data_IF_790611953594
#
_entry.id   IF_790611953594
#
_cell.length_a   1.000
_cell.length_b   1.000
_cell.length_c   1.000
_cell.angle_alpha   90.00
_cell.angle_beta   90.00
_cell.angle_gamma   90.00
#
_symmetry.space_group_name_H-M   'P 1'
#
loop_
_entity.id
_entity.type
_entity.pdbx_description
1 polymer ?
#
# COMPACT_ATOMS: atom_id res chain seq x y z
N UNK A 1 -9.37 27.90 -1.19
CA UNK A 1 -8.67 27.18 -1.83
C UNK A 1 -8.81 26.14 -2.12
N UNK A 2 -9.50 25.11 -3.03
CA UNK A 2 -9.59 23.91 -3.23
C UNK A 2 -8.38 23.07 -3.74
N UNK A 3 -7.76 22.45 -3.12
CA UNK A 3 -6.02 21.92 -3.63
C UNK A 3 -7.18 20.59 -4.41
N UNK A 4 -6.76 20.82 -5.53
CA UNK A 4 -7.21 19.63 -6.47
C UNK A 4 -6.13 18.38 -5.98
N UNK A 5 -6.75 17.49 -5.30
CA UNK A 5 -6.09 16.08 -5.15
C UNK A 5 -6.38 15.45 -6.77
N UNK A 6 -4.93 15.85 -7.22
CA UNK A 6 -4.97 14.93 -8.47
C UNK A 6 -4.93 13.20 -7.80
N UNK A 7 -6.06 12.51 -8.27
CA UNK A 7 -5.84 11.11 -8.02
C UNK A 7 -5.04 11.47 -9.27
N UNK A 8 -3.86 10.83 -9.23
CA UNK A 8 -3.24 10.05 -10.18
C UNK A 8 -3.54 8.52 -9.76
N UNK A 9 -3.86 7.71 -10.95
CA UNK A 9 -3.65 6.42 -10.65
C UNK A 9 -2.57 6.16 -10.75
N UNK A 10 -1.70 6.55 -9.65
CA UNK A 10 -0.36 6.38 -10.10
C UNK A 10 0.44 4.86 -10.13
N UNK A 11 1.62 5.12 -10.41
CA UNK A 11 2.08 3.70 -10.45
C UNK A 11 2.31 2.71 -9.55
N UNK A 12 2.14 2.94 -7.94
CA UNK A 12 1.98 2.03 -7.40
C UNK A 12 0.34 1.15 -7.79
N UNK A 13 -1.07 1.64 -8.04
CA UNK A 13 -2.04 0.69 -8.71
C UNK A 13 -1.51 -0.02 -10.07
N UNK A 14 -0.56 0.38 -10.81
CA UNK A 14 -0.08 -0.62 -12.15
C UNK A 14 0.56 -1.66 -11.91
N UNK A 15 1.81 -1.65 -10.60
CA UNK A 15 2.40 -2.80 -10.28
C UNK A 15 1.13 -3.66 -9.06
N UNK A 16 0.37 -2.94 -7.84
CA UNK A 16 -0.47 -3.51 -7.41
C UNK A 16 -1.18 -4.79 -8.05
N UNK A 17 -1.21 -4.43 -9.27
CA UNK A 17 -2.27 -5.20 -10.49
C UNK A 17 -1.72 -6.08 -11.10
N UNK A 18 -0.65 -6.11 -11.79
CA UNK A 18 0.64 -6.51 -12.55
C UNK A 18 1.44 -7.92 -11.77
N UNK A 19 1.70 -7.37 -10.53
CA UNK A 19 2.63 -8.64 -9.55
C UNK A 19 1.50 -9.56 -9.68
N UNK A 20 0.30 -9.63 -9.33
CA UNK A 20 -0.72 -11.23 -9.23
C UNK A 20 -0.47 -12.12 -10.50
N UNK A 21 -0.53 -11.48 -11.56
CA UNK A 21 -0.46 -12.03 -13.10
C UNK A 21 0.62 -12.68 -13.51
N UNK A 22 1.69 -11.89 -13.17
CA UNK A 22 3.23 -12.59 -13.34
C UNK A 22 3.77 -13.47 -12.97
N UNK A 23 2.97 -13.68 -11.34
CA UNK A 23 3.28 -14.76 -10.19
C UNK A 23 2.35 -16.04 -10.95
N UNK A 24 1.12 -15.43 -11.64
CA UNK A 24 0.57 -16.85 -12.13
C UNK A 24 1.37 -17.73 -13.53
N UNK A 25 1.67 -16.46 -14.12
CA UNK A 25 2.33 -16.57 -15.75
C UNK A 25 3.47 -17.48 -15.35
N UNK A 26 4.34 -17.33 -14.45
CA UNK A 26 5.80 -17.90 -14.03
C UNK A 26 5.63 -19.09 -13.35
N UNK A 27 4.61 -19.50 -12.32
CA UNK A 27 4.29 -20.60 -11.85
C UNK A 27 2.84 -21.10 -12.37
N UNK A 28 2.31 -21.40 -13.67
CA UNK A 28 1.09 -22.32 -13.83
C UNK A 28 0.53 -23.10 -12.93
N UNK A 29 1.54 -24.15 -12.83
CA UNK A 29 0.99 -25.32 -11.99
C UNK A 29 0.98 -25.30 -10.41
N UNK A 30 1.24 -24.05 -10.11
CA UNK A 30 0.90 -23.65 -8.39
C UNK A 30 -0.17 -23.12 -8.30
N UNK A 31 -1.14 -23.34 -9.33
CA UNK A 31 -2.79 -22.69 -9.24
C UNK A 31 -3.56 -23.41 -9.89
N UNK A 32 -4.91 -23.73 -9.58
CA UNK A 32 -5.80 -23.96 -9.67
C UNK A 32 -6.49 -23.73 -11.01
N UNK A 33 -7.44 -24.31 -11.65
CA UNK A 33 -8.45 -23.66 -12.75
C UNK A 33 -9.35 -22.53 -12.14
N UNK A 34 -9.60 -22.37 -10.96
CA UNK A 34 -10.23 -21.09 -10.71
C UNK A 34 -9.39 -19.95 -10.05
N UNK A 35 -8.56 -20.12 -10.60
CA UNK A 35 -7.29 -18.83 -10.12
C UNK A 35 -6.94 -18.86 -8.49
N UNK A 36 -7.27 -19.91 -7.78
CA UNK A 36 -6.94 -20.49 -6.54
C UNK A 36 -5.28 -20.91 -6.15
N UNK A 37 -4.61 -20.80 -5.19
CA UNK A 37 -3.64 -21.40 -4.98
C UNK A 37 -3.85 -22.79 -4.74
N UNK A 38 -3.57 -23.71 -5.08
CA UNK A 38 -3.58 -25.04 -4.76
C UNK A 38 -2.86 -25.37 -3.33
N UNK A 39 -3.15 -26.78 -2.62
CA UNK A 39 -2.70 -26.93 -1.15
C UNK A 39 -1.10 -27.29 -0.91
N UNK A 40 -0.32 -27.95 0.02
CA UNK A 40 0.53 -27.75 -0.36
C UNK A 40 1.55 -27.29 -0.41
N UNK A 41 3.14 -27.89 -0.29
CA UNK A 41 4.71 -27.55 -0.45
C UNK A 41 4.70 -27.07 -1.74
N UNK A 42 5.55 -25.68 -2.31
CA UNK A 42 5.85 -25.79 -3.68
C UNK A 42 6.96 -24.80 -4.04
N UNK A 43 7.46 -24.97 -5.09
CA UNK A 43 8.46 -24.21 -5.30
C UNK A 43 7.89 -22.99 -6.06
N UNK A 44 8.77 -21.73 -5.96
CA UNK A 44 8.23 -20.49 -6.38
C UNK A 44 9.40 -19.88 -7.23
N UNK A 45 8.88 -19.70 -8.62
CA UNK A 45 9.91 -19.09 -9.97
C UNK A 45 9.52 -17.43 -9.96
N UNK A 46 9.91 -16.98 -9.24
CA UNK A 46 10.43 -15.68 -9.25
C UNK A 46 11.33 -14.81 -10.35
N UNK A 47 11.04 -14.23 -11.43
CA UNK A 47 11.57 -13.48 -12.61
C UNK A 47 12.67 -12.31 -11.82
N UNK A 48 13.44 -11.92 -12.43
CA UNK A 48 14.55 -10.69 -11.94
C UNK A 48 13.49 -9.46 -12.25
N UNK A 49 12.87 -9.22 -13.33
CA UNK A 49 11.68 -8.32 -13.19
C UNK A 49 10.41 -8.05 -12.39
N UNK A 50 10.09 -9.63 -11.72
CA UNK A 50 8.84 -9.64 -10.34
C UNK A 50 9.32 -9.07 -9.71
N UNK A 51 11.16 -9.54 -9.05
CA UNK A 51 11.79 -9.17 -7.68
C UNK A 51 11.61 -7.32 -8.16
N UNK A 52 12.53 -6.92 -8.79
CA UNK A 52 12.26 -4.94 -9.14
C UNK A 52 11.20 -4.69 -8.88
N UNK A 53 10.06 -4.88 -9.66
CA UNK A 53 8.96 -4.38 -9.77
C UNK A 53 7.97 -5.01 -8.33
N UNK A 54 8.42 -6.00 -7.67
CA UNK A 54 8.19 -5.64 -5.96
C UNK A 54 8.81 -4.65 -5.23
N UNK A 55 10.12 -5.16 -5.18
CA UNK A 55 10.69 -4.00 -4.33
C UNK A 55 10.73 -2.36 -4.64
N UNK A 56 10.20 -2.23 -6.30
CA UNK A 56 9.61 -0.68 -6.30
C UNK A 56 8.14 -0.37 -5.26
N UNK A 57 7.07 -1.10 -5.35
CA UNK A 57 5.80 -1.07 -4.54
C UNK A 57 6.21 -1.37 -3.37
N UNK A 58 7.14 -2.19 -2.54
CA UNK A 58 7.39 -2.12 -1.02
C UNK A 58 8.20 -0.57 -0.81
N UNK A 59 9.24 -0.01 -1.85
CA UNK A 59 9.05 1.30 -1.19
C UNK A 59 8.65 2.35 -1.10
N UNK A 60 7.21 2.51 -2.55
CA UNK A 60 6.55 3.16 -2.32
C UNK A 60 5.46 3.19 -0.86
N UNK A 61 4.99 2.20 -0.76
CA UNK A 61 4.79 1.88 1.20
C UNK A 61 5.61 2.10 1.78
N UNK A 62 6.47 1.88 1.89
CA UNK A 62 7.32 2.50 3.08
C UNK A 62 7.57 4.25 3.32
N UNK A 63 7.55 4.70 1.95
CA UNK A 63 7.50 5.69 1.69
C UNK A 63 6.20 6.55 2.12
N UNK A 64 4.94 5.89 1.67
CA UNK A 64 3.62 6.04 2.18
C UNK A 64 3.49 6.53 3.53
N UNK A 65 3.94 5.37 4.29
CA UNK A 65 3.66 4.93 5.95
C UNK A 65 4.48 5.91 6.19
N UNK A 66 6.03 6.49 6.19
CA UNK A 66 6.73 7.22 6.49
C UNK A 66 6.11 8.81 6.67
N UNK A 67 5.58 9.20 5.18
CA UNK A 67 5.14 10.35 5.28
C UNK A 67 3.73 10.61 6.31
N UNK A 68 2.75 9.92 6.44
CA UNK A 68 1.42 9.59 7.12
C UNK A 68 2.20 9.62 8.92
N UNK A 69 2.88 9.32 8.75
CA UNK A 69 3.36 9.09 10.70
C UNK A 69 4.39 10.86 11.01
N UNK A 70 5.01 11.51 9.75
CA UNK A 70 5.91 12.66 9.67
C UNK A 70 4.48 13.53 9.79
N UNK A 71 2.96 13.52 8.50
CA UNK A 71 1.95 14.70 8.83
C UNK A 71 1.19 14.34 10.03
N UNK A 72 1.51 13.50 10.83
CA UNK A 72 0.80 13.03 12.23
C UNK A 72 1.96 13.78 13.13
N UNK A 73 2.96 13.54 13.34
CA UNK A 73 4.00 14.07 14.28
C UNK A 73 4.21 15.62 14.33
N UNK A 74 4.29 15.96 13.15
CA UNK A 74 3.71 17.93 12.80
C UNK A 74 1.93 18.19 13.42
N UNK A 75 1.23 17.56 12.76
CA UNK A 75 0.14 17.73 13.75
C UNK A 75 0.08 17.66 14.73
N UNK A 76 0.56 16.69 15.86
CA UNK A 76 0.67 16.75 17.09
C UNK A 76 1.55 18.00 17.53
N UNK A 77 2.91 18.71 17.58
CA UNK A 77 3.64 19.51 17.97
C UNK A 77 3.08 20.77 17.72
N UNK A 78 2.22 20.86 16.12
CA UNK A 78 1.75 22.01 15.77
C UNK A 78 0.51 22.38 17.24
N UNK A 79 -0.45 21.13 17.15
CA UNK A 79 -1.11 21.18 18.46
C UNK A 79 -0.89 21.58 20.04
N UNK A 80 0.66 20.69 19.96
CA UNK A 80 0.75 21.15 21.68
C UNK A 80 1.67 22.34 21.58
N UNK A 81 1.94 23.06 20.74
CA UNK A 81 2.19 24.56 20.75
C UNK A 81 1.08 25.85 20.52
N UNK A 82 -0.18 25.26 20.65
CA UNK A 82 -1.19 26.34 21.02
C UNK A 82 -1.73 25.90 21.97
N UNK A 83 -1.69 25.09 23.02
CA UNK A 83 -1.76 24.89 24.52
C UNK A 83 -2.32 23.73 24.91
N UNK A 84 -2.22 23.36 26.70
CA UNK A 84 -1.96 21.91 27.06
C UNK A 84 -3.14 20.79 27.00
N UNK A 85 -4.65 21.66 27.27
CA UNK A 85 -5.73 21.68 27.41
C UNK A 85 -6.40 21.24 25.93
N UNK A 86 -6.85 20.01 25.56
CA UNK A 86 -7.47 19.68 24.03
C UNK A 86 -8.61 19.43 24.60
N UNK A 87 -9.74 19.62 24.24
CA UNK A 87 -10.81 18.86 23.87
C UNK A 87 -11.24 18.34 22.90
N UNK A 88 -11.52 17.02 22.60
CA UNK A 88 -11.88 16.39 21.42
C UNK A 88 -13.09 15.53 20.99
N UNK A 89 -13.64 16.21 20.43
CA UNK A 89 -15.19 15.52 19.57
C UNK A 89 -14.84 14.06 19.43
N UNK A 90 -16.26 13.06 19.94
CA UNK A 90 -16.19 11.62 19.27
C UNK A 90 -16.31 11.89 17.74
N UNK A 91 -15.41 11.27 16.67
CA UNK A 91 -15.75 11.38 15.15
C UNK A 91 -16.59 9.83 15.40
N UNK A 92 -17.62 9.56 14.70
CA UNK A 92 -18.37 8.19 14.43
C UNK A 92 -17.00 7.80 13.47
N UNK A 93 -17.00 6.61 13.88
CA UNK A 93 -15.78 5.83 12.59
C UNK A 93 -16.48 5.84 11.40
N UNK A 94 -16.28 6.77 10.09
CA UNK A 94 -16.71 6.91 8.75
C UNK A 94 -16.45 5.57 8.24
N UNK A 95 -17.91 4.90 7.84
CA UNK A 95 -17.35 3.69 6.49
C UNK A 95 -16.77 4.55 5.28
N UNK A 96 -15.71 3.91 5.46
CA UNK A 96 -14.67 4.84 4.07
C UNK A 96 -14.64 3.31 3.04
#
# INVERSE_FOLDING_TARGET
>A
MRTKFRRTKGVCHFFVFSLPKRSRVNNPDNYNPDGTIKKGRRKWKNSKEYIKTRLKLFELFRRQSAHRKSLHGKMINDILRHGNEIYIEKIKKGVF
#
